data_IF_925752532693
#
_entry.id   IF_925752532693
#
_cell.length_a   1.000
_cell.length_b   1.000
_cell.length_c   1.000
_cell.angle_alpha   90.00
_cell.angle_beta   90.00
_cell.angle_gamma   90.00
#
_symmetry.space_group_name_H-M   'P 1'
#
loop_
_entity.id
_entity.type
_entity.pdbx_description
1 polymer ?
#
# COMPACT_ATOMS: atom_id res chain seq x y z
N UNK A 1 22.48 -7.55 22.06
CA UNK A 1 23.27 -6.67 21.32
C UNK A 1 22.73 -5.02 21.43
N UNK A 2 22.75 -4.04 22.14
CA UNK A 2 22.07 -2.75 21.96
C UNK A 2 22.58 -1.68 21.01
N UNK A 3 21.61 -2.21 20.15
CA UNK A 3 21.71 -0.89 18.82
C UNK A 3 22.20 0.46 19.24
N UNK A 4 22.99 0.81 18.60
CA UNK A 4 23.32 2.46 18.87
C UNK A 4 21.98 3.38 18.19
N UNK A 5 21.23 4.26 18.64
CA UNK A 5 20.21 5.04 18.02
C UNK A 5 20.70 5.70 17.06
N UNK A 6 19.78 5.89 15.75
CA UNK A 6 20.46 6.45 14.59
C UNK A 6 19.61 7.94 14.21
N UNK A 7 20.22 8.74 13.99
CA UNK A 7 19.42 10.00 13.55
C UNK A 7 19.02 10.40 12.30
N UNK A 8 18.62 11.07 11.46
CA UNK A 8 17.65 11.22 10.10
C UNK A 8 19.06 11.31 9.07
N UNK A 9 19.82 12.04 9.54
CA UNK A 9 21.08 12.02 8.65
C UNK A 9 21.53 10.62 8.31
N UNK A 10 21.81 9.99 9.49
CA UNK A 10 23.00 8.80 9.37
C UNK A 10 21.84 7.95 8.89
N UNK A 11 20.42 7.35 9.32
CA UNK A 11 19.62 6.78 8.38
C UNK A 11 19.71 7.05 6.63
N UNK A 12 19.54 8.48 6.06
CA UNK A 12 19.58 8.83 5.14
C UNK A 12 21.04 8.31 4.24
N UNK A 13 22.02 8.58 5.14
CA UNK A 13 23.66 8.12 4.75
C UNK A 13 23.81 6.25 4.46
N UNK A 14 23.06 5.71 5.17
CA UNK A 14 23.13 4.38 5.62
C UNK A 14 21.94 3.78 4.39
N UNK A 15 20.80 4.50 4.22
CA UNK A 15 19.86 4.08 3.31
C UNK A 15 20.17 4.42 1.49
N UNK A 16 21.20 5.48 1.33
CA UNK A 16 21.49 6.40 0.75
C UNK A 16 20.15 7.05 -0.32
N UNK A 17 19.24 7.57 0.51
CA UNK A 17 18.08 7.91 0.38
C UNK A 17 18.13 9.44 0.98
N UNK A 18 18.15 10.42 0.30
CA UNK A 18 17.56 11.80 0.73
C UNK A 18 16.55 12.20 2.50
N UNK A 19 16.86 12.59 3.27
CA UNK A 19 15.99 12.67 4.29
C UNK A 19 14.47 12.95 4.24
N UNK A 20 14.62 14.01 3.19
CA UNK A 20 13.22 14.64 2.63
C UNK A 20 12.48 13.39 2.24
N UNK A 21 12.82 12.11 1.74
CA UNK A 21 12.18 10.85 1.32
C UNK A 21 12.25 10.14 2.88
N UNK A 22 12.44 9.84 3.82
CA UNK A 22 12.66 9.10 4.78
C UNK A 22 11.33 9.03 5.58
N UNK A 23 11.24 10.29 5.67
CA UNK A 23 9.51 10.61 6.20
C UNK A 23 8.42 9.91 6.92
N UNK A 24 7.95 9.29 5.31
CA UNK A 24 7.04 8.43 5.28
C UNK A 24 7.19 7.38 5.92
N UNK A 25 8.38 6.57 5.05
CA UNK A 25 8.84 5.21 5.64
C UNK A 25 9.23 5.10 6.79
N UNK A 26 9.56 5.81 7.56
CA UNK A 26 9.77 5.68 9.23
C UNK A 26 8.62 6.03 10.08
N UNK A 27 7.59 6.98 9.42
CA UNK A 27 6.80 6.96 10.14
C UNK A 27 5.75 5.46 10.20
N UNK A 28 5.44 4.84 8.74
CA UNK A 28 5.44 3.38 9.07
C UNK A 28 5.75 2.52 10.16
N UNK A 29 7.02 2.67 10.09
CA UNK A 29 8.07 1.84 11.14
C UNK A 29 7.54 2.31 12.04
N UNK A 30 7.38 3.33 13.13
CA UNK A 30 6.78 3.78 14.01
C UNK A 30 5.28 3.11 14.01
N UNK A 31 4.46 3.47 13.59
CA UNK A 31 2.87 2.98 13.46
C UNK A 31 3.16 1.18 13.79
N UNK A 32 3.55 0.60 12.90
CA UNK A 32 4.12 -0.68 13.09
C UNK A 32 4.80 -1.47 14.39
N UNK A 33 5.19 -0.10 15.02
CA UNK A 33 6.35 -0.38 16.34
C UNK A 33 7.11 -1.11 15.86
N UNK A 34 7.52 -1.33 14.81
CA UNK A 34 9.23 -1.60 14.45
C UNK A 34 10.54 -0.17 14.93
N UNK A 35 10.24 0.22 15.11
CA UNK A 35 11.22 1.42 15.32
C UNK A 35 10.04 2.23 16.33
N UNK A 36 11.11 3.21 17.65
CA UNK A 36 10.48 3.91 18.32
C UNK A 36 11.29 4.91 18.21
N UNK A 37 10.87 6.40 18.69
CA UNK A 37 11.29 7.57 18.37
C UNK A 37 11.69 8.42 19.62
N UNK A 38 12.73 9.18 20.02
CA UNK A 38 12.76 10.17 21.28
C UNK A 38 13.96 11.20 20.25
N UNK A 39 12.98 12.32 21.42
CA UNK A 39 13.15 13.78 20.69
C UNK A 39 14.41 14.40 22.01
N UNK A 40 15.51 14.46 21.46
CA UNK A 40 15.96 15.69 22.56
C UNK A 40 15.73 16.71 21.90
N UNK A 41 15.43 17.80 23.18
CA UNK A 41 15.57 19.37 22.75
C UNK A 41 17.18 20.02 22.25
N UNK A 42 17.40 20.71 21.67
CA UNK A 42 18.18 21.36 21.48
C UNK A 42 18.25 22.19 22.70
N UNK A 43 19.56 22.44 23.76
CA UNK A 43 19.64 23.64 24.62
C UNK A 43 19.05 25.05 24.32
N UNK A 44 18.84 25.58 25.38
CA UNK A 44 18.65 27.27 24.47
C UNK A 44 19.55 27.83 24.08
N UNK A 45 20.98 27.51 24.49
CA UNK A 45 22.23 28.47 24.02
C UNK A 45 22.45 27.38 22.42
N UNK A 46 21.98 26.70 22.12
CA UNK A 46 22.21 25.98 21.07
C UNK A 46 21.02 26.46 19.81
N UNK A 47 20.20 26.24 20.10
CA UNK A 47 18.91 27.02 19.64
C UNK A 47 18.97 28.63 18.97
N UNK A 48 19.64 29.05 19.83
CA UNK A 48 20.02 30.48 19.59
C UNK A 48 20.87 30.52 18.38
N UNK A 49 21.50 29.79 17.88
CA UNK A 49 22.76 29.38 16.71
C UNK A 49 22.30 28.25 15.82
N UNK A 50 20.45 28.48 16.13
CA UNK A 50 19.93 27.47 14.66
C UNK A 50 20.45 26.06 14.81
N UNK A 51 20.11 25.34 16.22
CA UNK A 51 20.72 24.32 15.59
C UNK A 51 19.27 23.78 16.65
N UNK A 52 18.65 22.87 15.64
CA UNK A 52 17.40 21.95 15.73
C UNK A 52 17.70 20.80 16.72
N UNK A 53 16.03 20.74 17.14
CA UNK A 53 16.09 19.16 18.03
C UNK A 53 16.65 17.94 17.38
N UNK A 54 17.23 17.39 17.90
CA UNK A 54 17.47 16.26 17.33
C UNK A 54 16.54 14.70 17.44
N UNK A 55 16.20 14.24 16.81
CA UNK A 55 15.27 12.95 16.73
C UNK A 55 16.50 12.07 16.80
N UNK A 56 16.22 10.85 17.47
CA UNK A 56 16.42 8.90 17.55
C UNK A 56 15.90 8.48 17.30
N UNK A 57 16.44 7.55 16.48
CA UNK A 57 15.10 5.92 16.08
C UNK A 57 16.15 5.09 16.85
N UNK A 58 15.10 3.76 17.14
CA UNK A 58 15.87 2.90 17.70
C UNK A 58 14.72 1.86 17.23
N UNK A 59 15.46 0.54 17.03
CA UNK A 59 14.61 -0.79 17.01
C UNK A 59 13.79 -1.07 18.52
N UNK A 60 12.53 -1.05 18.41
CA UNK A 60 11.92 -1.68 19.29
C UNK A 60 12.52 -3.49 19.41
N UNK A 61 11.59 -4.05 20.56
CA UNK A 61 12.02 -5.35 20.59
C UNK A 61 11.47 -6.02 19.69
N UNK A 62 10.43 -5.51 18.76
CA UNK A 62 9.73 -6.08 17.92
C UNK A 62 10.43 -5.67 16.35
N UNK A 63 10.89 -4.29 16.45
CA UNK A 63 11.62 -4.56 15.17
C UNK A 63 13.16 -5.42 15.36
N UNK A 64 13.77 -5.38 16.31
CA UNK A 64 14.83 -6.55 16.68
C UNK A 64 14.49 -7.80 16.66
N UNK A 65 13.15 -8.15 16.77
CA UNK A 65 12.95 -9.89 16.60
C UNK A 65 12.88 -9.17 14.58
N UNK A 66 12.42 -8.83 14.18
CA UNK A 66 12.50 -8.60 13.13
C UNK A 66 13.70 -8.88 11.94
N UNK A 67 14.71 -8.16 12.85
CA UNK A 67 16.00 -8.00 12.24
C UNK A 67 16.87 -9.35 12.84
N UNK A 68 16.34 -9.83 13.47
CA UNK A 68 17.56 -11.10 14.10
C UNK A 68 17.03 -12.35 14.29
N UNK A 69 16.06 -12.78 13.40
CA UNK A 69 15.87 -14.00 13.46
C UNK A 69 16.45 -15.15 14.12
N UNK A 70 15.77 -15.55 15.36
CA UNK A 70 15.49 -16.73 15.90
C UNK A 70 14.27 -16.82 16.77
N UNK A 71 14.15 -17.97 17.08
CA UNK A 71 12.51 -19.02 16.40
C UNK A 71 11.69 -19.17 17.92
N UNK A 72 11.97 -18.11 18.77
CA UNK A 72 11.37 -18.90 19.81
C UNK A 72 10.31 -17.96 20.52
N UNK A 73 9.62 -17.22 20.52
CA UNK A 73 8.71 -16.52 20.22
C UNK A 73 7.59 -17.36 19.01
N UNK A 74 6.17 -17.35 19.34
CA UNK A 74 5.68 -18.52 17.87
C UNK A 74 5.28 -16.62 17.69
N UNK A 75 6.38 -17.09 16.42
CA UNK A 75 5.32 -16.17 15.72
C UNK A 75 4.22 -16.07 15.13
N UNK A 76 3.23 -15.38 14.71
CA UNK A 76 2.38 -15.29 13.94
C UNK A 76 3.15 -16.69 13.12
N UNK A 77 2.04 -18.02 12.36
CA UNK A 77 2.83 -19.28 12.26
C UNK A 77 3.83 -18.32 11.09
N UNK A 78 4.82 -18.69 10.71
CA UNK A 78 5.29 -18.08 9.66
C UNK A 78 4.37 -18.84 8.23
N UNK A 79 4.30 -20.09 8.76
CA UNK A 79 3.03 -20.69 7.86
C UNK A 79 1.71 -19.50 7.58
N UNK A 80 1.30 -19.13 8.25
CA UNK A 80 -0.07 -18.62 8.51
C UNK A 80 0.19 -17.27 7.75
N UNK A 81 1.33 -16.00 7.98
CA UNK A 81 1.80 -15.25 7.70
C UNK A 81 1.96 -15.32 6.12
N UNK A 82 2.64 -16.41 5.58
CA UNK A 82 2.74 -17.02 4.14
C UNK A 82 1.82 -17.31 3.49
N UNK A 83 0.74 -17.87 4.15
CA UNK A 83 -0.74 -17.84 3.68
C UNK A 83 -1.80 -17.56 3.28
N UNK A 84 -1.45 -16.04 4.09
CA UNK A 84 -2.20 -14.93 4.38
C UNK A 84 -1.57 -14.26 2.61
N UNK A 85 -0.40 -14.30 3.28
CA UNK A 85 0.15 -13.83 1.61
C UNK A 85 -0.41 -14.12 0.80
N UNK A 86 0.09 -15.47 0.22
CA UNK A 86 -0.23 -16.32 -0.47
C UNK A 86 -1.63 -16.50 -0.73
N UNK A 87 -2.78 -15.90 0.06
CA UNK A 87 -4.49 -15.78 -0.25
C UNK A 87 -4.64 -13.84 -0.53
N UNK A 88 -4.23 -13.41 -0.42
CA UNK A 88 -3.97 -12.13 -0.77
C UNK A 88 -3.51 -12.39 -2.39
N UNK A 89 -2.68 -12.62 -2.49
CA UNK A 89 -1.91 -13.50 -3.67
C UNK A 89 -2.99 -13.85 -4.89
N UNK A 90 -3.56 -14.65 -4.95
CA UNK A 90 -4.20 -15.70 -5.39
C UNK A 90 -5.80 -14.87 -5.57
N UNK A 91 -6.71 -14.06 -4.26
CA UNK A 91 -7.79 -12.97 -4.32
C UNK A 91 -7.34 -11.87 -5.18
N UNK A 92 -6.34 -11.32 -5.26
CA UNK A 92 -5.89 -10.78 -6.44
C UNK A 92 -5.86 -11.00 -7.77
N UNK A 93 -5.04 -12.18 -8.11
CA UNK A 93 -4.87 -12.52 -9.22
C UNK A 93 -7.03 -13.21 -9.65
N UNK A 94 -7.38 -13.17 -8.48
CA UNK A 94 -9.06 -13.68 -9.35
C UNK A 94 -9.21 -12.22 -9.86
N UNK A 95 -9.47 -11.29 -8.99
CA UNK A 95 -9.42 -10.06 -9.33
C UNK A 95 -8.77 -9.21 -10.79
N UNK A 96 -8.17 -10.22 -11.31
CA UNK A 96 -7.54 -9.84 -12.64
C UNK A 96 -5.85 -9.15 -12.69
N UNK A 97 -5.36 -9.19 -11.33
CA UNK A 97 -3.99 -8.68 -11.19
C UNK A 97 -3.14 -9.55 -10.77
N UNK A 98 -2.08 -9.15 -11.30
CA UNK A 98 -0.50 -9.81 -10.70
C UNK A 98 0.77 -9.41 -9.83
N UNK A 99 0.59 -9.63 -8.65
CA UNK A 99 1.24 -8.48 -7.57
C UNK A 99 2.49 -7.86 -8.20
N UNK A 100 3.28 -7.29 -8.12
CA UNK A 100 4.55 -6.90 -7.92
C UNK A 100 5.33 -7.44 -6.77
N UNK A 101 6.89 -7.15 -6.81
CA UNK A 101 7.16 -7.22 -5.25
C UNK A 101 7.11 -5.99 -4.45
N UNK A 102 6.49 -4.55 -4.99
CA UNK A 102 6.45 -3.93 -4.45
C UNK A 102 4.80 -3.78 -3.91
N UNK A 103 3.90 -4.66 -4.12
CA UNK A 103 2.49 -5.20 -4.13
C UNK A 103 2.50 -6.37 -2.84
N UNK A 104 3.87 -7.32 -2.77
CA UNK A 104 3.81 -8.08 -2.03
C UNK A 104 4.13 -7.58 -0.48
N UNK A 105 5.02 -6.23 -0.51
CA UNK A 105 5.65 -5.74 0.33
C UNK A 105 4.24 -4.74 0.69
N UNK A 106 3.20 -4.12 0.38
CA UNK A 106 2.19 -3.48 0.58
C UNK A 106 1.60 -4.32 1.29
N UNK A 107 0.97 -5.97 0.92
CA UNK A 107 0.46 -6.56 1.30
C UNK A 107 0.57 -6.98 2.96
N UNK A 108 1.77 -7.36 3.08
CA UNK A 108 2.32 -7.42 4.61
C UNK A 108 2.14 -5.90 5.43
N UNK A 109 2.07 -4.75 5.08
CA UNK A 109 1.97 -3.79 5.50
C UNK A 109 0.44 -3.97 6.15
N UNK A 110 -0.15 -3.92 5.11
CA UNK A 110 -1.59 -3.91 5.06
C UNK A 110 -2.34 -4.85 5.90
N UNK A 111 -1.69 -6.23 5.94
CA UNK A 111 -2.07 -7.48 7.07
C UNK A 111 -1.76 -7.09 8.35
N UNK A 112 -0.16 -6.71 8.16
CA UNK A 112 0.22 -6.27 9.65
C UNK A 112 -0.53 -5.04 10.64
N UNK A 113 -1.07 -4.50 9.80
CA UNK A 113 -1.87 -3.30 9.90
C UNK A 113 -3.19 -3.58 10.54
N UNK A 114 -3.84 -4.39 10.49
CA UNK A 114 -5.46 -5.41 10.73
C UNK A 114 -6.73 -5.40 9.97
N UNK A 115 -5.78 -5.46 8.14
CA UNK A 115 -6.48 -5.63 7.14
C UNK A 115 -6.53 -7.23 6.96
N UNK A 116 -7.99 -7.68 6.62
CA UNK A 116 -7.65 -8.87 5.86
C UNK A 116 -7.66 -9.26 4.42
N UNK A 117 -7.52 -10.53 4.01
CA UNK A 117 -7.18 -10.38 2.92
C UNK A 117 -7.78 -10.69 1.40
N UNK A 118 -8.90 -9.97 1.97
CA UNK A 118 -10.08 -9.85 0.67
C UNK A 118 -10.15 -8.35 0.81
N UNK A 119 -10.06 -7.54 1.72
CA UNK A 119 -9.56 -5.91 1.90
C UNK A 119 -8.32 -5.49 1.59
N UNK A 120 -7.63 -6.22 1.35
CA UNK A 120 -5.54 -6.04 1.16
C UNK A 120 -6.07 -6.21 -0.17
N UNK A 121 -6.81 -7.06 -0.75
CA UNK A 121 -6.71 -7.38 -2.34
C UNK A 121 -7.52 -6.16 -3.09
N UNK A 122 -8.99 -6.21 -2.27
CA UNK A 122 -9.71 -5.50 -3.24
C UNK A 122 -9.21 -3.77 -3.26
N UNK A 123 -7.98 -3.48 -1.97
CA UNK A 123 -7.74 -2.06 -1.83
C UNK A 123 -6.50 -2.25 -3.00
N UNK A 124 -5.79 -3.03 -3.49
CA UNK A 124 -4.39 -3.42 -4.35
C UNK A 124 -5.14 -3.33 -6.22
N UNK A 125 -6.54 -3.86 -5.97
CA UNK A 125 -6.48 -3.75 -7.09
C UNK A 125 -7.52 -2.32 -7.53
N UNK A 126 -8.03 -1.91 -6.70
CA UNK A 126 -8.65 0.08 -7.19
C UNK A 126 -7.17 0.44 -7.13
N UNK A 127 -6.50 0.48 -6.12
CA UNK A 127 -5.29 1.40 -6.35
C UNK A 127 -4.67 1.34 -7.89
N UNK A 128 -4.34 -0.06 -8.47
CA UNK A 128 -3.70 -0.26 -10.07
C UNK A 128 -4.88 0.18 -10.71
N UNK A 129 -6.01 -0.29 -10.78
CA UNK A 129 -7.39 0.24 -11.64
C UNK A 129 -7.26 1.80 -11.73
N UNK A 130 -7.05 2.27 -10.59
CA UNK A 130 -6.93 4.14 -10.86
C UNK A 130 -5.88 4.44 -10.99
N UNK A 131 -4.77 3.86 -11.55
CA UNK A 131 -3.69 4.37 -11.54
C UNK A 131 -3.76 3.90 -13.21
N UNK A 132 -4.24 2.78 -13.53
CA UNK A 132 -4.57 2.53 -15.19
C UNK A 132 -5.40 3.19 -15.74
N UNK A 133 -6.53 3.92 -15.55
CA UNK A 133 -7.10 4.71 -15.29
C UNK A 133 -6.54 6.24 -15.91
N UNK A 134 -5.90 6.64 -14.61
CA UNK A 134 -5.16 8.26 -15.28
C UNK A 134 -4.44 7.88 -15.69
N UNK A 135 -3.77 7.07 -16.44
CA UNK A 135 -2.38 6.64 -17.44
C UNK A 135 -3.50 6.75 -19.18
N UNK A 136 -4.63 5.76 -18.76
CA UNK A 136 -5.32 6.31 -20.02
C UNK A 136 -5.65 7.62 -20.27
N UNK A 137 -5.61 8.87 -19.40
CA UNK A 137 -5.93 9.97 -19.28
C UNK A 137 -7.86 10.19 -19.69
N UNK A 138 -8.02 10.71 -20.90
CA UNK A 138 -9.36 11.23 -21.06
C UNK A 138 -10.10 10.88 -22.43
N UNK A 139 -8.90 9.43 -22.68
CA UNK A 139 -9.44 8.45 -24.37
C UNK A 139 -10.61 8.11 -23.70
N UNK A 140 -11.83 8.36 -24.27
CA UNK A 140 -13.08 7.60 -23.89
C UNK A 140 -13.16 6.23 -24.23
N UNK A 141 -12.35 6.10 -25.35
CA UNK A 141 -12.46 4.53 -26.34
C UNK A 141 -11.33 3.90 -24.99
N UNK A 142 -9.95 4.21 -24.47
CA UNK A 142 -9.58 3.86 -23.04
C UNK A 142 -10.19 3.28 -22.05
N UNK A 143 -10.85 4.47 -21.57
CA UNK A 143 -12.11 4.35 -20.73
C UNK A 143 -12.83 3.38 -20.61
N UNK A 144 -13.43 3.04 -21.49
CA UNK A 144 -14.89 2.14 -21.97
C UNK A 144 -14.47 0.46 -22.07
N UNK A 145 -13.03 0.35 -22.15
CA UNK A 145 -12.39 -1.04 -22.16
C UNK A 145 -12.26 -1.25 -20.66
N UNK A 146 -12.09 -0.67 -19.36
CA UNK A 146 -11.86 -1.28 -18.33
C UNK A 146 -13.43 -1.35 -17.64
N UNK A 147 -14.37 -0.58 -18.22
CA UNK A 147 -15.83 -1.18 -17.62
C UNK A 147 -16.03 -2.51 -17.59
N UNK A 148 -16.06 -3.32 -18.58
CA UNK A 148 -16.16 -4.97 -17.87
C UNK A 148 -15.67 -5.24 -16.99
N UNK A 149 -14.08 -5.29 -16.83
CA UNK A 149 -13.46 -5.54 -15.71
C UNK A 149 -13.89 -4.81 -14.63
N UNK A 150 -14.38 -3.65 -14.64
CA UNK A 150 -14.58 -3.21 -13.23
C UNK A 150 -16.05 -3.76 -12.68
N UNK A 151 -17.00 -3.90 -13.54
CA UNK A 151 -18.24 -4.64 -13.48
C UNK A 151 -18.05 -6.12 -12.62
N UNK A 152 -16.97 -6.42 -13.27
CA UNK A 152 -16.47 -8.35 -13.34
C UNK A 152 -16.08 -8.14 -11.74
N UNK A 153 -14.79 -7.11 -11.16
CA UNK A 153 -14.51 -6.77 -9.83
C UNK A 153 -15.79 -6.42 -8.83
N UNK A 154 -16.38 -5.71 -9.11
CA UNK A 154 -17.94 -5.16 -8.49
C UNK A 154 -18.48 -6.68 -7.80
N UNK A 155 -19.23 -7.38 -8.89
CA UNK A 155 -19.53 -8.59 -8.97
C UNK A 155 -19.09 -9.41 -7.94
N UNK A 156 -17.41 -9.65 -8.04
CA UNK A 156 -16.65 -10.77 -7.44
C UNK A 156 -16.05 -9.79 -5.62
N UNK A 157 -16.51 -8.51 -5.46
CA UNK A 157 -16.67 -8.24 -4.27
C UNK A 157 -17.86 -8.68 -3.55
N UNK A 158 -18.96 -7.97 -4.13
CA UNK A 158 -20.43 -8.54 -4.37
C UNK A 158 -20.71 -10.05 -3.42
N UNK A 159 -20.01 -10.65 -4.46
CA UNK A 159 -20.25 -12.04 -3.56
C UNK A 159 -19.94 -12.63 -2.66
N UNK A 160 -18.12 -11.93 -2.35
CA UNK A 160 -17.05 -12.21 -1.18
C UNK A 160 -18.13 -11.50 0.32
N UNK A 161 -18.78 -9.92 0.14
CA UNK A 161 -19.71 -9.17 0.94
C UNK A 161 -20.66 -10.27 1.48
N UNK A 162 -21.63 -10.77 0.26
CA UNK A 162 -22.72 -11.60 0.60
C UNK A 162 -22.88 -12.96 1.40
N UNK A 163 -20.83 -13.26 1.42
CA UNK A 163 -20.64 -14.66 2.47
C UNK A 163 -20.16 -14.12 3.17
N UNK A 164 -20.47 -12.97 3.86
CA UNK A 164 -19.36 -12.06 5.06
C UNK A 164 -17.54 -12.50 5.12
N UNK A 165 -16.88 -12.83 3.92
CA UNK A 165 -15.61 -12.68 3.70
C UNK A 165 -15.24 -11.35 3.84
N UNK A 166 -16.15 -10.04 2.67
CA UNK A 166 -15.43 -8.56 2.78
C UNK A 166 -16.50 -7.94 3.67
N UNK A 167 -16.00 -7.16 4.34
CA UNK A 167 -17.09 -6.12 5.38
C UNK A 167 -17.85 -5.28 4.30
N UNK A 168 -18.74 -4.85 4.96
CA UNK A 168 -20.14 -4.28 4.25
C UNK A 168 -19.44 -2.88 3.89
N UNK A 169 -18.70 -2.33 5.29
CA UNK A 169 -18.34 -0.75 4.92
C UNK A 169 -17.20 -0.41 3.67
N UNK A 170 -16.19 -2.12 3.56
CA UNK A 170 -15.43 -1.60 2.79
C UNK A 170 -15.52 -2.06 1.33
N UNK A 171 -16.64 -3.18 1.28
CA UNK A 171 -17.24 -3.63 0.09
C UNK A 171 -18.08 -1.77 -0.84
N UNK A 172 -18.73 -1.26 0.03
CA UNK A 172 -19.24 -0.04 -0.50
C UNK A 172 -18.34 0.70 -0.86
N UNK A 173 -17.24 1.13 0.30
CA UNK A 173 -16.29 2.32 -0.48
C UNK A 173 -15.77 1.78 -1.87
N UNK A 174 -15.02 0.28 -1.39
CA UNK A 174 -14.29 0.00 -2.55
C UNK A 174 -15.27 -0.64 -4.01
N UNK A 175 -16.09 -0.94 -4.07
CA UNK A 175 -17.26 -1.03 -5.01
C UNK A 175 -17.40 0.51 -5.68
N UNK A 176 -17.72 1.49 -5.34
CA UNK A 176 -17.80 2.93 -5.38
C UNK A 176 -17.28 3.47 -5.92
N UNK A 177 -15.65 3.15 -5.36
CA UNK A 177 -14.53 4.00 -6.03
C UNK A 177 -14.04 3.70 -7.11
N UNK A 178 -14.33 1.68 -7.33
CA UNK A 178 -14.22 1.52 -8.94
C UNK A 178 -14.51 2.03 -9.84
N UNK A 179 -16.10 2.31 -9.76
CA UNK A 179 -17.48 2.15 -10.75
C UNK A 179 -16.47 4.14 -10.78
N UNK A 180 -16.46 4.92 -9.95
CA UNK A 180 -15.97 6.34 -10.16
C UNK A 180 -15.17 6.24 -10.94
N UNK A 181 -13.88 5.36 -10.36
CA UNK A 181 -12.13 6.03 -11.54
C UNK A 181 -12.45 5.57 -12.84
N UNK A 182 -13.81 4.31 -12.87
CA UNK A 182 -13.52 3.85 -14.47
C UNK A 182 -14.67 4.64 -15.17
N UNK A 183 -15.97 5.40 -14.81
CA UNK A 183 -16.80 6.25 -15.56
C UNK A 183 -16.34 7.79 -15.55
N UNK A 184 -16.06 7.50 -16.96
CA UNK A 184 -16.35 8.91 -17.87
C UNK A 184 -17.06 10.07 -17.08
N UNK A 185 -16.95 10.91 -16.06
CA UNK A 185 -17.86 11.70 -15.53
C UNK A 185 -17.25 12.69 -14.55
N UNK A 186 -17.83 14.02 -14.89
CA UNK A 186 -17.00 14.97 -13.99
C UNK A 186 -16.28 15.07 -12.45
N UNK A 187 -16.96 14.07 -12.15
CA UNK A 187 -16.50 13.48 -10.60
C UNK A 187 -15.16 12.53 -10.47
N UNK A 188 -14.43 12.27 -11.99
CA UNK A 188 -13.71 11.19 -11.98
C UNK A 188 -12.56 11.71 -11.64
N UNK A 189 -12.13 12.63 -11.61
CA UNK A 189 -10.33 13.22 -11.40
C UNK A 189 -10.75 13.29 -9.97
N UNK A 190 -11.48 13.46 -9.32
CA UNK A 190 -11.65 13.73 -7.75
C UNK A 190 -11.80 12.34 -7.01
N UNK A 191 -12.16 11.20 -7.71
CA UNK A 191 -12.52 9.82 -6.91
C UNK A 191 -10.61 9.58 -7.18
N UNK A 192 -10.36 10.43 -8.16
CA UNK A 192 -8.55 9.55 -9.04
C UNK A 192 -7.44 9.84 -7.97
N UNK A 193 -8.11 10.73 -7.65
CA UNK A 193 -6.89 12.02 -6.64
C UNK A 193 -7.28 11.28 -5.15
N UNK A 194 -8.39 11.37 -4.84
CA UNK A 194 -8.79 10.47 -3.69
C UNK A 194 -8.26 9.28 -3.52
N UNK A 195 -8.51 8.13 -4.15
CA UNK A 195 -7.53 7.30 -4.53
C UNK A 195 -6.23 6.85 -4.45
N UNK A 196 -5.48 7.49 -4.86
CA UNK A 196 -4.31 7.85 -5.33
C UNK A 196 -3.49 8.91 -4.42
N UNK A 197 -4.17 9.28 -2.78
CA UNK A 197 -3.96 10.70 -2.47
C UNK A 197 -2.84 9.33 -1.37
N UNK A 198 -3.07 7.97 -1.44
CA UNK A 198 -2.28 7.66 -0.31
C UNK A 198 -0.58 7.15 -1.05
N UNK A 199 0.43 8.30 -0.19
CA UNK A 199 1.62 8.06 -0.61
C UNK A 199 2.06 6.31 -0.86
N UNK A 200 2.25 5.66 0.28
CA UNK A 200 2.19 4.32 0.03
C UNK A 200 1.81 3.70 -0.90
N UNK A 201 0.80 3.57 -1.35
CA UNK A 201 0.06 3.12 -2.61
C UNK A 201 0.41 3.49 -3.69
N UNK A 202 0.98 4.44 -3.86
CA UNK A 202 1.64 5.14 -5.17
C UNK A 202 2.98 5.41 -5.59
N UNK A 203 3.67 4.95 -4.26
CA UNK A 203 5.11 5.09 -4.28
C UNK A 203 5.90 4.38 -5.65
N UNK A 204 5.05 3.53 -5.74
CA UNK A 204 4.95 2.09 -6.75
C UNK A 204 4.24 1.34 -7.30
N UNK A 205 4.34 0.96 -8.56
CA UNK A 205 3.38 0.23 -9.20
C UNK A 205 3.09 -1.77 -8.10
N UNK A 206 1.79 -1.58 -7.50
CA UNK A 206 1.06 -2.77 -6.74
C UNK A 206 0.86 -4.05 -7.38
N UNK A 207 0.26 -4.09 -8.74
CA UNK A 207 0.06 -4.69 -9.06
C UNK A 207 0.10 -4.10 -11.21
N UNK A 208 0.03 -5.76 -12.16
CA UNK A 208 -0.27 -5.88 -13.04
C UNK A 208 -1.02 -6.81 -13.52
N UNK A 209 -2.16 -5.39 -14.37
CA UNK A 209 -3.00 -6.04 -15.04
C UNK A 209 -2.95 -7.12 -16.06
N UNK A 210 -3.64 -8.56 -15.84
CA UNK A 210 -3.50 -9.48 -16.30
C UNK A 210 -4.63 -9.07 -17.99
N UNK A 211 -5.99 -8.13 -17.80
CA UNK A 211 -6.18 -7.82 -19.41
C UNK A 211 -5.23 -6.98 -19.99
N UNK A 212 -4.66 -7.59 -21.05
CA UNK A 212 -4.06 -6.94 -21.82
C UNK A 212 -5.84 -5.63 -23.14
N UNK A 213 -5.44 -4.82 -22.07
CA UNK A 213 -6.78 -3.79 -22.49
C UNK A 213 -6.67 -3.06 -23.94
N UNK A 214 -4.84 -2.96 -24.25
CA UNK A 214 -4.53 -2.19 -25.06
C UNK A 214 -4.51 -3.34 -26.74
N UNK A 215 -4.82 -4.73 -26.25
CA UNK A 215 -5.15 -5.76 -27.38
C UNK A 215 -6.61 -5.56 -27.97
N UNK A 216 -7.26 -5.42 -27.01
CA UNK A 216 -8.72 -4.84 -26.79
C UNK A 216 -8.88 -3.87 -28.19
N UNK A 217 -8.65 -2.92 -28.34
CA UNK A 217 -8.12 -1.77 -29.35
C UNK A 217 -7.17 -1.85 -30.61
N UNK A 218 -6.86 -3.05 -30.51
CA UNK A 218 -5.87 -3.72 -31.78
C UNK A 218 -7.13 -4.07 -32.68
N UNK A 219 -7.76 -5.12 -32.08
CA UNK A 219 -9.06 -5.80 -32.86
C UNK A 219 -10.48 -4.95 -32.97
N UNK A 220 -10.44 -3.73 -32.46
CA UNK A 220 -11.53 -3.00 -33.20
C UNK A 220 -11.63 -1.78 -34.66
N UNK A 221 -10.46 -1.84 -34.97
CA UNK A 221 -9.66 -1.32 -35.99
C UNK A 221 -10.38 -2.06 -37.20
#
# INVERSE_FOLDING_TARGET
MRVAPLTWNELAVAVGVPERDLGDPIAHLVAGDAIDSARQPAGFFKRLRGEEDTTFFFATQKGLRILQEDPETPAPDRDEESKRLEDVRKITHHLGYDLTRYGYAFSLISLGSGYDEFATASQIALVTLATDVRVAGRDITKLMAFVPHTMAMVDILKDWNDRGMLKEDIFQNDARAMVMVTRASPEQEGWLNKVLSDPVATAERLANCRLDYMKAFRESQ
#
